data_IF_967093183541
#
_entry.id   IF_967093183541
#
_cell.length_a   1.000
_cell.length_b   1.000
_cell.length_c   1.000
_cell.angle_alpha   90.00
_cell.angle_beta   90.00
_cell.angle_gamma   90.00
#
_symmetry.space_group_name_H-M   'P 1'
#
loop_
_entity.id
_entity.type
_entity.pdbx_description
1 polymer ?
#
# COMPACT_ATOMS: atom_id res chain seq x y z
N UNK A 1 -6.40 -14.48 17.37
CA UNK A 1 -6.70 -13.17 16.04
C UNK A 1 -5.82 -13.02 15.56
N UNK A 2 -6.09 -13.09 14.26
CA UNK A 2 -5.11 -12.46 13.30
C UNK A 2 -4.93 -10.80 12.80
N UNK A 3 -3.78 -10.58 13.17
CA UNK A 3 -3.14 -9.23 12.55
C UNK A 3 -3.08 -9.08 11.21
N UNK A 4 -3.64 -7.66 10.61
CA UNK A 4 -4.04 -7.51 9.22
C UNK A 4 -2.88 -5.94 9.47
N UNK A 5 -2.28 -6.49 8.05
CA UNK A 5 -1.22 -5.57 7.75
C UNK A 5 -1.46 -5.14 6.09
N UNK A 6 -2.33 -4.29 5.56
CA UNK A 6 -2.93 -4.10 4.69
C UNK A 6 -1.83 -3.54 3.30
N UNK A 7 -0.17 -2.94 3.43
CA UNK A 7 0.59 -3.26 2.77
C UNK A 7 1.85 -3.46 3.49
N UNK A 8 2.72 -4.04 3.05
CA UNK A 8 4.35 -4.28 3.41
C UNK A 8 5.39 -2.71 3.55
N UNK A 9 5.09 -1.69 4.12
CA UNK A 9 6.31 -0.54 4.20
C UNK A 9 8.18 -0.99 3.54
N UNK A 10 8.07 -2.07 3.34
CA UNK A 10 9.16 -2.83 3.35
C UNK A 10 9.55 -3.45 1.90
N UNK A 11 8.27 -3.11 1.11
CA UNK A 11 8.19 -3.18 -0.38
C UNK A 11 9.14 -3.08 -1.27
N UNK A 12 9.60 -3.57 -2.40
CA UNK A 12 9.62 -4.96 -2.65
C UNK A 12 10.07 -5.44 -2.04
N UNK A 13 11.23 -5.73 -0.84
CA UNK A 13 11.90 -6.63 0.09
C UNK A 13 10.53 -7.08 1.25
N UNK A 14 11.04 -8.63 1.45
CA UNK A 14 9.77 -9.03 2.56
C UNK A 14 9.38 -8.24 4.20
N UNK A 15 8.38 -8.14 4.65
CA UNK A 15 8.38 -7.57 5.65
C UNK A 15 9.22 -8.08 7.00
N UNK A 16 10.06 -7.21 7.66
CA UNK A 16 10.75 -7.18 8.33
C UNK A 16 10.93 -7.05 9.70
N UNK A 17 9.31 -6.26 10.02
CA UNK A 17 8.89 -5.85 11.58
C UNK A 17 9.53 -6.88 12.49
N UNK A 18 10.64 -6.40 13.14
CA UNK A 18 11.07 -7.73 14.14
C UNK A 18 10.53 -8.20 15.05
N UNK A 19 9.12 -7.10 15.63
CA UNK A 19 8.24 -7.57 16.79
C UNK A 19 7.23 -8.71 16.24
N UNK A 20 6.54 -8.68 15.13
CA UNK A 20 5.95 -9.66 14.23
C UNK A 20 6.50 -11.18 13.76
N UNK A 21 8.18 -10.73 13.69
CA UNK A 21 8.68 -12.10 12.79
C UNK A 21 8.88 -12.64 14.10
N UNK A 22 9.41 -12.55 15.06
CA UNK A 22 10.03 -13.28 16.58
C UNK A 22 9.16 -13.47 17.18
N UNK A 23 7.19 -13.21 17.03
CA UNK A 23 6.09 -13.14 17.92
C UNK A 23 4.75 -14.35 17.23
N UNK A 24 5.31 -14.12 16.03
CA UNK A 24 4.01 -14.77 15.07
C UNK A 24 4.19 -15.26 13.59
N UNK A 25 3.75 -16.20 13.42
CA UNK A 25 4.28 -16.89 11.86
C UNK A 25 3.18 -16.47 10.89
N UNK A 26 4.22 -16.62 9.97
CA UNK A 26 3.46 -15.79 8.39
C UNK A 26 2.88 -15.96 7.70
N UNK A 27 1.89 -16.09 7.21
CA UNK A 27 0.68 -16.94 6.77
C UNK A 27 -0.15 -17.53 7.76
N UNK A 28 0.05 -17.97 9.01
CA UNK A 28 -1.02 -18.41 9.95
C UNK A 28 -1.26 -17.69 11.34
N UNK A 29 -0.60 -16.96 11.15
CA UNK A 29 -1.39 -15.79 12.78
C UNK A 29 -1.15 -14.07 12.13
N UNK A 30 -0.55 -13.89 10.64
CA UNK A 30 -0.72 -12.63 10.22
C UNK A 30 -0.51 -12.70 8.46
N UNK A 31 -1.32 -11.61 8.01
CA UNK A 31 -1.42 -11.33 6.58
C UNK A 31 -0.85 -10.32 5.95
N UNK A 32 -0.63 -9.77 5.23
CA UNK A 32 0.46 -8.69 4.46
C UNK A 32 0.07 -8.44 3.14
N UNK A 33 -0.40 -7.28 3.11
CA UNK A 33 -0.63 -6.76 1.54
C UNK A 33 -1.14 -7.70 0.54
N UNK A 34 -0.63 -8.37 -0.44
CA UNK A 34 -1.24 -9.35 -0.90
C UNK A 34 -1.77 -10.77 -0.74
N UNK A 35 -1.23 -11.10 0.61
CA UNK A 35 -1.38 -12.12 0.99
C UNK A 35 -2.60 -12.14 1.82
N UNK A 36 -2.88 -11.09 2.29
CA UNK A 36 -4.17 -10.13 3.08
C UNK A 36 -5.17 -9.78 1.97
N UNK A 37 -4.97 -9.18 0.68
CA UNK A 37 -6.13 -8.97 0.05
C UNK A 37 -6.39 -10.13 -1.22
N UNK A 38 -5.15 -10.89 -1.29
CA UNK A 38 -6.22 -12.12 -1.95
C UNK A 38 -6.68 -13.13 -1.42
N UNK A 39 -6.42 -12.91 0.29
CA UNK A 39 -7.28 -13.89 0.76
C UNK A 39 -8.86 -13.24 1.10
N UNK A 40 -8.94 -12.20 0.98
CA UNK A 40 -10.06 -11.64 1.57
C UNK A 40 -10.92 -11.67 -0.07
N UNK A 41 -10.21 -11.24 -1.10
CA UNK A 41 -11.23 -11.01 -2.46
C UNK A 41 -10.52 -11.89 -3.58
N UNK A 42 -9.83 -12.90 -3.24
CA UNK A 42 -9.60 -14.35 -4.41
C UNK A 42 -8.14 -13.55 -5.09
N UNK A 43 -7.49 -14.62 -5.45
CA UNK A 43 -6.11 -14.86 -6.09
C UNK A 43 -6.54 -13.93 -7.49
N UNK A 44 -5.48 -12.39 -7.40
CA UNK A 44 -4.94 -11.40 -8.15
C UNK A 44 -5.89 -10.14 -7.84
N UNK A 45 -6.71 -10.24 -6.63
CA UNK A 45 -7.39 -8.53 -5.97
C UNK A 45 -5.86 -7.90 -5.52
N UNK A 46 -5.16 -8.45 -5.18
CA UNK A 46 -3.84 -7.10 -4.89
C UNK A 46 -3.66 -6.41 -6.11
N UNK A 47 -3.15 -7.53 -7.14
CA UNK A 47 -2.67 -6.70 -8.26
C UNK A 47 -4.32 -5.91 -9.21
N UNK A 48 -4.99 -6.06 -8.96
CA UNK A 48 -5.97 -5.68 -9.55
C UNK A 48 -6.37 -4.02 -8.64
N UNK A 49 -6.25 -4.21 -7.43
CA UNK A 49 -6.09 -3.12 -6.90
C UNK A 49 -5.13 -2.32 -7.08
N UNK A 50 -3.87 -2.67 -7.47
CA UNK A 50 -2.60 -1.91 -7.77
C UNK A 50 -2.66 -0.95 -9.18
N UNK A 51 -3.03 -1.87 -10.01
CA UNK A 51 -3.69 -1.27 -11.55
C UNK A 51 -4.72 -0.38 -11.55
N UNK A 52 -5.63 -0.29 -10.50
CA UNK A 52 -6.94 0.49 -10.57
C UNK A 52 -6.17 1.85 -9.42
N UNK A 53 -5.10 1.30 -8.97
CA UNK A 53 -4.87 2.67 -7.61
C UNK A 53 -3.71 3.69 -8.70
N UNK A 54 -3.45 3.14 -9.39
CA UNK A 54 -2.53 3.63 -10.76
C UNK A 54 -3.21 4.02 -11.80
N UNK A 55 -4.32 3.86 -12.49
CA UNK A 55 -5.07 4.54 -13.50
C UNK A 55 -6.01 5.79 -12.72
N UNK A 56 -6.47 5.72 -11.50
CA UNK A 56 -6.66 6.96 -10.67
C UNK A 56 -5.83 7.78 -10.56
N UNK A 57 -4.73 7.44 -10.39
CA UNK A 57 -3.07 8.16 -10.00
C UNK A 57 -2.86 8.71 -11.32
N UNK A 58 -2.93 8.38 -12.23
CA UNK A 58 -2.46 9.28 -13.61
C UNK A 58 -3.64 10.15 -14.02
N UNK A 59 -5.30 10.01 -13.50
CA UNK A 59 -5.96 10.78 -13.98
C UNK A 59 -6.05 11.97 -12.73
N UNK A 60 -5.58 11.68 -11.96
CA UNK A 60 -5.12 12.90 -10.51
C UNK A 60 -3.98 13.78 -10.68
N UNK A 61 -3.40 13.17 -11.66
CA UNK A 61 -1.99 13.52 -11.10
C UNK A 61 -1.67 15.17 -11.51
N UNK A 62 -2.40 15.51 -12.98
CA UNK A 62 -2.59 16.61 -13.20
C UNK A 62 -2.84 18.12 -12.20
N UNK A 63 -3.82 17.03 -11.76
CA UNK A 63 -4.80 18.09 -10.76
C UNK A 63 -4.13 18.45 -8.97
N UNK A 64 -2.95 17.56 -9.04
CA UNK A 64 -2.57 17.72 -7.99
C UNK A 64 -1.09 18.28 -8.47
N UNK A 65 -0.50 18.26 -9.37
CA UNK A 65 0.23 19.15 -10.17
C UNK A 65 0.47 20.75 -9.66
N UNK A 66 -1.23 20.72 -10.23
CA UNK A 66 -1.18 22.46 -10.29
C UNK A 66 -1.15 22.60 -8.82
N UNK A 67 -2.07 22.08 -7.92
CA UNK A 67 -2.01 22.15 -6.20
C UNK A 67 -0.76 22.19 -5.74
N UNK A 68 -0.03 21.69 -5.93
CA UNK A 68 1.38 21.54 -5.57
C UNK A 68 2.17 23.01 -5.99
N UNK A 69 2.27 23.18 -7.25
CA UNK A 69 2.77 24.66 -7.84
C UNK A 69 2.39 26.13 -7.38
N UNK A 70 0.72 25.83 -6.80
CA UNK A 70 0.10 27.26 -6.53
C UNK A 70 0.78 27.18 -5.07
N UNK A 71 0.76 26.15 -4.56
CA UNK A 71 1.15 26.31 -2.31
C UNK A 71 2.90 26.56 -2.56
N UNK A 72 3.39 25.78 -3.54
CA UNK A 72 4.71 26.68 -3.66
C UNK A 72 4.92 28.13 -4.04
N UNK A 73 4.46 28.61 -5.06
CA UNK A 73 4.25 29.96 -5.24
C UNK A 73 3.52 30.61 -3.97
N UNK A 74 2.95 30.00 -3.50
CA UNK A 74 1.85 30.96 -2.23
C UNK A 74 3.18 31.00 -1.35
N UNK A 75 3.96 29.75 -0.88
CA UNK A 75 5.17 30.00 -0.07
C UNK A 75 6.26 30.38 0.02
N UNK A 76 6.57 31.05 -1.21
CA UNK A 76 7.70 31.66 -1.73
C UNK A 76 7.54 33.29 -1.95
N UNK A 77 6.12 33.72 -2.25
CA UNK A 77 5.38 35.34 -2.30
C UNK A 77 5.70 35.54 -0.49
#
# INVERSE_FOLDING_TARGET
MIKIITYNPYAPQEYQRWTCIKFFDKGNDFLIGKDFWDYFGGAGTFEDLIKIYEEVGEEIRPELEKKFKKIIETKIA
#
